data_IF_984469400047
#
_entry.id   IF_984469400047
#
_cell.length_a   1.000
_cell.length_b   1.000
_cell.length_c   1.000
_cell.angle_alpha   90.00
_cell.angle_beta   90.00
_cell.angle_gamma   90.00
#
_symmetry.space_group_name_H-M   'P 1'
#
loop_
_entity.id
_entity.type
_entity.pdbx_description
1 polymer ?
#
# COMPACT_ATOMS: atom_id res chain seq x y z
N UNK A 1 20.56 11.77 -3.59
CA UNK A 1 21.19 12.14 -2.79
C UNK A 1 21.79 13.53 -2.53
N UNK A 2 22.65 13.55 -4.06
CA UNK A 2 23.17 14.89 -4.07
C UNK A 2 22.57 16.33 -4.18
N UNK A 3 20.81 15.87 -4.33
CA UNK A 3 19.87 16.96 -4.50
C UNK A 3 19.26 17.08 -2.90
N UNK A 4 19.63 16.54 -1.55
CA UNK A 4 19.30 16.54 -0.78
C UNK A 4 17.70 15.78 0.04
N UNK A 5 17.54 15.51 -0.86
CA UNK A 5 15.67 14.30 -0.75
C UNK A 5 16.30 13.40 0.15
N UNK A 6 15.21 12.82 1.04
CA UNK A 6 14.83 11.40 1.41
C UNK A 6 14.73 10.45 0.59
N UNK A 7 15.48 9.18 0.56
CA UNK A 7 14.95 7.96 0.06
C UNK A 7 14.00 7.40 0.29
N UNK A 8 13.49 6.64 0.21
CA UNK A 8 12.40 5.30 0.74
C UNK A 8 12.22 4.44 -0.40
N UNK A 9 12.61 3.23 0.16
CA UNK A 9 12.43 2.04 -1.15
C UNK A 9 11.20 1.24 -0.34
N UNK A 10 9.74 1.24 -1.63
CA UNK A 10 8.78 0.65 -1.36
C UNK A 10 9.03 -0.79 -2.17
N UNK A 11 8.95 -2.10 -1.83
CA UNK A 11 8.75 -3.29 -2.73
C UNK A 11 7.47 -4.28 -2.41
N UNK A 12 6.79 -4.54 -3.55
CA UNK A 12 6.02 -5.93 -3.34
C UNK A 12 6.55 -6.81 -3.34
N UNK A 13 6.70 -7.81 -2.27
CA UNK A 13 7.04 -9.17 -2.46
C UNK A 13 6.31 -9.99 -3.17
N UNK A 14 6.85 -11.16 -4.19
CA UNK A 14 6.14 -11.54 -4.70
C UNK A 14 6.54 -13.22 -5.18
N UNK A 15 5.75 -14.53 -4.47
CA UNK A 15 6.66 -15.42 -4.28
C UNK A 15 7.19 -16.03 -5.77
N UNK A 16 8.50 -16.40 -5.67
CA UNK A 16 9.22 -17.12 -7.32
C UNK A 16 9.94 -16.05 -7.98
N UNK A 17 9.47 -14.38 -7.73
CA UNK A 17 10.29 -13.46 -8.32
C UNK A 17 11.03 -12.58 -7.47
N UNK A 18 10.73 -12.45 -6.40
CA UNK A 18 11.85 -11.69 -5.50
C UNK A 18 12.28 -11.88 -4.29
N UNK A 19 11.20 -12.87 -3.87
CA UNK A 19 10.96 -13.58 -2.61
C UNK A 19 12.08 -13.75 -1.90
N UNK A 20 13.42 -14.11 -2.68
CA UNK A 20 14.56 -14.76 -2.17
C UNK A 20 15.77 -13.57 -2.06
N UNK A 21 15.23 -12.54 -2.38
CA UNK A 21 16.49 -11.40 -2.62
C UNK A 21 16.30 -10.69 -1.98
N UNK A 22 15.48 -10.58 -0.46
CA UNK A 22 14.52 -9.98 0.70
C UNK A 22 15.68 -9.27 1.36
N UNK A 23 16.74 -10.13 1.61
CA UNK A 23 18.04 -9.64 2.27
C UNK A 23 18.86 -9.13 1.63
N UNK A 24 19.00 -9.12 0.95
CA UNK A 24 19.79 -8.61 -0.09
C UNK A 24 19.20 -6.98 -0.21
N UNK A 25 18.30 -6.65 -0.88
CA UNK A 25 17.14 -5.56 -0.27
C UNK A 25 17.62 -5.06 0.61
N UNK A 26 17.54 -5.58 1.89
CA UNK A 26 17.84 -4.84 3.03
C UNK A 26 19.03 -4.29 3.24
N UNK A 27 20.44 -5.14 2.49
CA UNK A 27 21.71 -4.92 2.60
C UNK A 27 22.07 -2.95 2.10
N UNK A 28 21.69 -3.59 0.50
CA UNK A 28 21.10 -2.07 -0.38
C UNK A 28 20.77 -1.47 0.06
N UNK A 29 19.46 -1.52 0.92
CA UNK A 29 18.78 -0.45 1.04
C UNK A 29 19.49 0.50 2.49
N UNK A 30 20.14 -0.58 3.08
CA UNK A 30 21.09 -0.35 4.55
C UNK A 30 22.43 0.65 4.04
N UNK A 31 22.97 0.40 2.98
CA UNK A 31 24.42 0.64 2.76
C UNK A 31 23.97 2.24 2.17
N UNK A 32 22.64 2.11 1.54
CA UNK A 32 22.62 3.68 0.51
C UNK A 32 21.42 4.32 1.42
N UNK A 33 21.56 4.05 2.83
CA UNK A 33 20.74 4.91 4.09
C UNK A 33 19.45 5.16 3.71
N UNK A 34 18.89 4.43 3.18
CA UNK A 34 17.33 4.50 2.83
C UNK A 34 16.55 3.53 3.67
N UNK A 35 15.43 4.01 4.49
CA UNK A 35 14.14 2.55 4.93
C UNK A 35 13.94 1.87 3.65
N UNK A 36 13.16 0.74 4.13
CA UNK A 36 12.70 -0.44 3.00
C UNK A 36 10.96 -0.50 3.83
N UNK A 37 10.60 -0.30 2.47
CA UNK A 37 8.92 -0.85 3.25
C UNK A 37 8.87 -2.25 2.35
N UNK A 38 8.15 -3.73 3.02
CA UNK A 38 7.87 -4.55 2.16
C UNK A 38 6.31 -4.61 2.24
N UNK A 39 5.90 -4.84 1.05
CA UNK A 39 4.00 -4.87 0.44
C UNK A 39 3.27 -5.88 0.23
N UNK A 40 2.28 -7.32 0.52
CA UNK A 40 2.00 -7.82 0.16
C UNK A 40 0.71 -7.71 -1.02
N UNK A 41 1.75 -8.76 -1.92
CA UNK A 41 0.88 -8.06 -3.49
C UNK A 41 -1.02 -7.93 -2.99
N UNK A 42 -1.54 -6.89 -3.76
CA UNK A 42 -2.91 -7.14 -3.38
C UNK A 42 -3.39 -7.58 -4.66
N UNK A 43 -5.14 -8.27 -4.76
CA UNK A 43 -5.81 -8.92 -5.95
C UNK A 43 -6.47 -7.86 -6.49
N UNK A 44 -5.65 -6.96 -6.64
CA UNK A 44 -6.12 -5.64 -7.58
C UNK A 44 -5.95 -5.49 -8.96
N UNK A 45 -7.46 -5.22 -9.70
CA UNK A 45 -6.99 -5.20 -11.53
C UNK A 45 -6.21 -6.95 -12.20
N UNK A 46 -6.50 -6.72 -13.19
CA UNK A 46 -5.93 -7.52 -13.87
C UNK A 46 -4.24 -7.31 -14.26
N UNK A 47 -3.96 -8.61 -13.65
CA UNK A 47 -2.58 -8.87 -14.04
C UNK A 47 -1.89 -9.83 -15.27
N UNK A 48 -1.02 -9.13 -15.51
CA UNK A 48 -0.61 -10.01 -16.84
C UNK A 48 0.02 -11.03 -16.88
N UNK A 49 0.92 -11.46 -15.36
CA UNK A 49 1.43 -12.58 -14.80
C UNK A 49 1.13 -13.69 -14.49
N UNK A 50 -0.41 -13.86 -14.16
CA UNK A 50 -1.20 -14.84 -13.63
C UNK A 50 -1.80 -14.59 -12.29
N UNK A 51 -2.86 -15.26 -11.97
CA UNK A 51 -3.21 -14.90 -10.53
C UNK A 51 -2.29 -14.91 -9.17
N UNK A 52 -2.37 -13.32 -9.09
CA UNK A 52 -1.75 -13.01 -7.65
C UNK A 52 -1.81 -13.76 -6.19
N UNK A 53 -2.86 -14.51 -6.19
CA UNK A 53 -3.23 -15.58 -5.00
C UNK A 53 -1.87 -16.37 -5.04
N UNK A 54 -1.57 -16.92 -6.67
CA UNK A 54 -0.16 -17.84 -6.38
C UNK A 54 0.96 -17.12 -5.56
N UNK A 55 1.48 -15.58 -5.33
CA UNK A 55 2.36 -15.55 -5.62
C UNK A 55 2.53 -14.50 -4.74
N UNK A 56 1.33 -14.91 -3.60
CA UNK A 56 1.06 -14.37 -2.71
C UNK A 56 2.25 -14.84 -1.26
N UNK A 57 3.41 -14.25 -0.48
CA UNK A 57 3.84 -14.62 0.27
C UNK A 57 3.74 -13.15 1.02
N UNK A 58 3.14 -14.14 2.89
CA UNK A 58 2.48 -13.66 4.23
C UNK A 58 3.70 -13.03 4.53
N UNK A 59 3.54 -11.46 4.88
CA UNK A 59 4.87 -11.09 5.44
C UNK A 59 4.98 -10.76 6.81
N UNK A 60 3.64 -11.15 7.67
CA UNK A 60 4.07 -11.73 9.02
C UNK A 60 5.49 -13.24 9.02
N UNK A 61 4.97 -13.55 8.34
CA UNK A 61 5.29 -15.06 8.03
C UNK A 61 7.18 -14.97 7.73
N UNK A 62 7.30 -13.87 6.67
CA UNK A 62 8.52 -13.62 6.29
C UNK A 62 9.13 -12.45 7.05
N UNK A 63 8.55 -11.80 8.10
CA UNK A 63 9.37 -11.14 9.43
C UNK A 63 9.60 -11.45 10.21
N UNK A 64 8.88 -13.35 10.66
CA UNK A 64 9.42 -13.97 11.50
C UNK A 64 10.91 -14.60 11.17
N UNK A 65 10.64 -15.14 9.49
CA UNK A 65 11.74 -15.56 9.49
C UNK A 65 13.43 -15.02 9.19
N UNK A 66 13.35 -13.61 8.54
CA UNK A 66 13.87 -12.24 8.94
C UNK A 66 14.76 -12.64 10.21
N UNK A 67 13.93 -12.04 11.53
CA UNK A 67 14.40 -12.01 12.67
C UNK A 67 15.01 -13.22 13.36
N UNK A 68 15.24 -14.55 12.25
CA UNK A 68 16.08 -15.63 12.33
C UNK A 68 17.34 -15.11 12.40
N UNK A 69 17.77 -14.07 11.29
CA UNK A 69 19.01 -13.28 10.62
C UNK A 69 19.31 -12.14 11.05
N UNK A 70 18.56 -11.30 10.91
CA UNK A 70 18.98 -10.09 11.58
C UNK A 70 18.08 -10.13 12.73
N UNK A 71 18.66 -8.81 13.52
CA UNK A 71 18.76 -8.00 14.73
C UNK A 71 17.09 -7.00 14.61
N UNK A 72 15.63 -7.26 14.59
CA UNK A 72 14.77 -6.47 14.67
C UNK A 72 14.34 -5.72 16.02
N UNK A 73 14.39 -5.11 15.73
CA UNK A 73 13.53 -4.10 17.17
C UNK A 73 12.25 -3.66 17.02
N UNK A 74 11.13 -4.05 17.55
CA UNK A 74 9.75 -2.83 16.86
C UNK A 74 9.32 -1.58 17.23
N UNK A 75 9.12 -1.15 16.51
CA UNK A 75 8.96 0.19 16.86
C UNK A 75 7.54 0.89 16.85
N UNK A 76 6.51 -0.15 17.76
CA UNK A 76 5.15 -0.12 18.20
C UNK A 76 4.43 1.72 17.80
N UNK A 77 5.10 2.60 18.31
CA UNK A 77 4.64 4.14 18.02
C UNK A 77 5.34 4.78 16.89
N UNK A 78 5.85 4.11 16.09
CA UNK A 78 6.21 5.00 14.76
C UNK A 78 5.87 5.04 13.68
N UNK A 79 5.37 5.93 13.38
CA UNK A 79 4.21 6.12 11.97
C UNK A 79 4.65 7.37 11.01
N UNK A 80 4.67 7.27 10.25
CA UNK A 80 4.59 8.07 8.81
C UNK A 80 3.47 8.62 8.10
N UNK A 81 2.18 8.56 8.89
CA UNK A 81 0.74 8.26 7.97
C UNK A 81 0.63 7.35 7.49
N UNK A 82 1.27 6.39 6.98
CA UNK A 82 0.75 5.53 6.85
C UNK A 82 0.63 3.78 7.52
N UNK A 83 0.92 2.55 6.58
CA UNK A 83 -0.03 1.82 7.08
C UNK A 83 1.09 0.82 7.18
N UNK A 84 1.92 1.37 7.31
CA UNK A 84 3.10 0.52 7.66
C UNK A 84 3.58 0.18 9.09
N UNK A 85 3.93 -1.19 9.33
CA UNK A 85 4.54 -1.30 10.84
C UNK A 85 5.89 -1.52 10.55
N UNK A 86 6.90 -0.95 11.44
CA UNK A 86 7.84 -0.70 11.20
C UNK A 86 9.03 -1.36 12.42
N UNK A 87 9.99 -1.91 11.59
CA UNK A 87 11.05 -2.37 12.63
C UNK A 87 12.18 -1.49 12.55
N UNK A 88 13.08 -1.73 13.72
CA UNK A 88 14.85 -1.40 13.41
C UNK A 88 15.55 -2.05 13.00
N UNK A 89 16.43 -2.23 11.74
CA UNK A 89 17.26 -3.31 12.18
C UNK A 89 19.01 -3.14 12.39
N UNK A 90 19.10 -3.50 13.48
CA UNK A 90 20.19 -2.75 13.95
C UNK A 90 21.58 -3.07 13.82
N UNK A 91 21.73 -3.94 12.67
CA UNK A 91 22.52 -4.43 11.69
C UNK A 91 22.97 -3.07 10.47
N UNK A 92 22.42 -2.32 10.20
CA UNK A 92 21.90 -1.37 9.23
C UNK A 92 21.86 -0.20 10.26
N UNK A 93 21.34 0.15 11.01
CA UNK A 93 20.33 1.36 11.36
C UNK A 93 19.26 1.54 10.99
N UNK A 94 18.61 0.96 9.94
CA UNK A 94 17.64 1.52 8.93
C UNK A 94 15.84 1.01 9.34
N UNK A 95 15.19 1.72 8.87
CA UNK A 95 13.94 1.12 9.24
C UNK A 95 13.49 -0.10 8.23
N UNK A 96 12.97 -0.73 8.64
CA UNK A 96 12.01 -2.03 7.31
C UNK A 96 10.93 -2.12 8.03
N UNK A 97 9.93 -1.78 7.11
CA UNK A 97 8.00 -1.03 7.10
C UNK A 97 7.84 -2.71 6.42
N UNK A 98 6.37 -2.90 6.99
CA UNK A 98 5.37 -3.94 6.29
C UNK A 98 4.14 -3.48 6.46
N UNK A 99 3.81 -3.72 5.04
CA UNK A 99 2.27 -3.36 5.21
C UNK A 99 1.49 -4.57 4.11
N UNK A 100 0.26 -5.08 4.88
CA UNK A 100 -0.30 -6.43 5.12
C UNK A 100 -1.37 -6.51 4.75
N UNK A 101 -2.16 -5.50 4.11
CA UNK A 101 -3.41 -5.47 3.63
C UNK A 101 -4.35 -6.84 3.53
N UNK A 102 -3.64 -7.79 3.75
CA UNK A 102 -4.25 -9.18 3.45
C UNK A 102 -4.05 -9.73 4.92
N UNK A 103 -2.41 -9.93 5.00
CA UNK A 103 -2.29 -11.14 6.18
C UNK A 103 -2.75 -10.25 7.55
N UNK A 104 -3.24 -8.95 7.67
CA UNK A 104 -3.10 -8.10 9.28
C UNK A 104 -3.47 -6.83 8.55
N UNK A 105 -4.79 -6.53 8.22
CA UNK A 105 -5.87 -5.47 7.44
C UNK A 105 -5.40 -4.60 8.40
N UNK A 106 -5.92 -3.15 7.50
CA UNK A 106 -5.15 -1.87 8.34
C UNK A 106 -6.59 -0.94 8.24
N UNK A 107 -7.39 -1.85 7.45
CA UNK A 107 -8.27 -0.63 6.93
C UNK A 107 -9.35 0.46 7.96
N UNK A 108 -9.34 -0.12 9.26
CA UNK A 108 -9.80 0.56 10.34
C UNK A 108 -9.55 1.89 11.06
N UNK A 109 -7.66 1.86 10.33
CA UNK A 109 -7.03 3.36 10.68
C UNK A 109 -6.64 4.02 9.48
N UNK A 110 -7.46 3.65 8.07
CA UNK A 110 -7.39 3.75 7.17
C UNK A 110 -8.26 5.45 7.19
N UNK A 111 -7.40 6.29 6.76
CA UNK A 111 -7.41 8.14 6.43
C UNK A 111 -7.31 8.41 5.25
N UNK A 112 -7.31 7.64 4.19
CA UNK A 112 -6.83 8.31 2.71
C UNK A 112 -8.02 8.22 1.84
N UNK A 113 -7.92 8.96 0.95
CA UNK A 113 -9.12 8.82 -0.19
C UNK A 113 -8.03 9.40 -1.30
N UNK A 114 -8.68 9.24 -3.00
CA UNK A 114 -7.64 9.69 -3.79
C UNK A 114 -8.24 9.88 -4.71
N UNK A 115 -7.67 11.28 -5.63
CA UNK A 115 -7.66 11.65 -6.60
C UNK A 115 -7.17 11.43 -8.19
N UNK A 116 -8.26 10.95 -8.75
CA UNK A 116 -7.44 10.24 -10.19
C UNK A 116 -7.39 11.60 -11.32
N UNK A 117 -6.17 11.52 -12.24
CA UNK A 117 -6.03 12.42 -12.84
C UNK A 117 -6.83 12.83 -14.04
N UNK A 118 -8.20 12.18 -13.98
CA UNK A 118 -8.94 12.49 -14.78
C UNK A 118 -10.10 13.65 -13.50
N UNK A 119 -9.84 13.65 -12.42
CA UNK A 119 -10.28 14.44 -11.63
C UNK A 119 -11.52 13.58 -10.59
N UNK A 120 -11.76 12.29 -10.55
CA UNK A 120 -12.74 11.35 -9.72
C UNK A 120 -12.49 10.98 -8.47
N UNK A 121 -13.18 11.56 -7.42
CA UNK A 121 -12.62 11.00 -6.19
C UNK A 121 -13.09 9.50 -5.93
N UNK A 122 -12.04 8.76 -5.57
CA UNK A 122 -12.05 7.13 -5.24
C UNK A 122 -11.94 7.00 -3.30
N UNK A 123 -12.79 6.80 -2.48
CA UNK A 123 -12.67 6.86 -1.15
C UNK A 123 -12.24 5.49 -0.71
N UNK A 124 -11.92 4.68 -1.66
CA UNK A 124 -10.88 3.31 -1.34
C UNK A 124 -10.21 2.95 -2.77
N UNK A 125 -9.24 2.57 -2.36
CA UNK A 125 -7.77 1.81 -3.29
C UNK A 125 -9.26 0.93 -4.02
N UNK A 126 -9.73 0.04 -3.62
CA UNK A 126 -10.30 -1.20 -3.69
C UNK A 126 -11.98 -0.35 -4.73
N UNK A 127 -12.63 0.78 -4.29
CA UNK A 127 -13.51 0.73 -4.32
C UNK A 127 -13.77 0.86 -6.22
N UNK A 128 -14.74 0.24 -7.21
CA UNK A 128 -14.50 0.35 -8.16
C UNK A 128 -14.96 1.77 -9.06
N UNK A 129 -16.18 2.37 -8.26
CA UNK A 129 -16.49 3.61 -8.53
C UNK A 129 -16.14 5.13 -7.69
N UNK A 130 -16.09 6.04 -9.05
CA UNK A 130 -14.99 6.91 -8.19
C UNK A 130 -16.49 8.33 -8.16
N UNK A 131 -16.32 9.32 -7.72
CA UNK A 131 -17.11 10.55 -8.03
C UNK A 131 -16.40 11.62 -8.91
N UNK A 132 -16.96 12.48 -9.85
CA UNK A 132 -16.86 13.25 -10.62
C UNK A 132 -16.34 14.91 -9.57
N UNK A 133 -15.40 15.06 -9.49
CA UNK A 133 -15.31 16.29 -8.46
C UNK A 133 -14.95 17.16 -9.86
N UNK A 134 -14.48 17.36 -11.04
CA UNK A 134 -13.87 18.28 -11.57
C UNK A 134 -15.65 18.81 -12.42
N UNK A 135 -16.75 17.92 -12.78
CA UNK A 135 -17.83 18.54 -12.93
C UNK A 135 -18.60 19.68 -11.53
N UNK A 136 -18.03 19.08 -10.35
CA UNK A 136 -18.95 19.78 -9.30
C UNK A 136 -18.17 21.10 -8.87
N UNK A 137 -16.43 20.96 -9.18
CA UNK A 137 -15.44 21.78 -9.10
C UNK A 137 -16.07 23.23 -10.14
N UNK A 138 -16.41 23.14 -11.50
CA UNK A 138 -17.09 23.76 -12.48
C UNK A 138 -17.83 24.27 -12.26
N UNK A 139 -19.02 23.48 -11.68
CA UNK A 139 -20.87 23.79 -11.60
C UNK A 139 -20.97 24.84 -10.64
N UNK A 140 -20.64 24.49 -9.53
CA UNK A 140 -21.12 24.57 -7.85
C UNK A 140 -19.74 25.56 -7.42
N UNK A 141 -18.87 25.84 -8.27
CA UNK A 141 -17.36 26.30 -7.35
C UNK A 141 -17.44 24.99 -5.86
N UNK A 142 -15.72 25.89 -5.26
CA UNK A 142 -15.48 25.44 -4.12
C UNK A 142 -15.96 24.85 -2.77
N UNK A 143 -17.14 26.28 -3.09
CA UNK A 143 -18.03 25.76 -2.06
C UNK A 143 -18.77 24.45 -2.28
N UNK A 144 -19.44 24.34 -3.33
CA UNK A 144 -20.22 23.35 -3.70
C UNK A 144 -19.16 21.88 -3.64
N UNK A 145 -18.23 22.12 -3.88
CA UNK A 145 -17.16 20.83 -4.08
C UNK A 145 -16.76 20.48 -2.20
N UNK A 146 -17.07 21.57 -1.80
CA UNK A 146 -16.66 20.86 -0.22
C UNK A 146 -17.56 20.16 0.43
N UNK A 147 -18.86 21.19 0.00
CA UNK A 147 -20.19 20.24 0.67
C UNK A 147 -20.41 18.48 0.31
N UNK A 148 -20.02 18.61 -1.00
CA UNK A 148 -19.97 17.20 -1.72
C UNK A 148 -18.66 16.31 -1.02
N UNK A 149 -17.34 17.29 -0.67
CA UNK A 149 -17.11 16.22 0.03
C UNK A 149 -16.88 15.58 1.64
N UNK A 150 -17.70 16.68 2.22
CA UNK A 150 -18.36 16.42 3.73
C UNK A 150 -18.95 15.46 3.86
N UNK A 151 -20.00 15.27 2.73
CA UNK A 151 -20.94 13.90 2.53
C UNK A 151 -20.61 12.51 1.91
N UNK A 152 -19.46 12.89 1.06
CA UNK A 152 -18.67 11.17 0.07
C UNK A 152 -18.10 10.80 1.36
N UNK A 153 -17.37 11.65 2.33
CA UNK A 153 -16.31 11.10 3.34
C UNK A 153 -17.44 10.35 4.25
N UNK A 154 -18.38 10.57 4.54
CA UNK A 154 -19.18 9.62 5.44
C UNK A 154 -19.16 8.34 4.72
N UNK A 155 -19.66 8.46 3.80
CA UNK A 155 -20.21 7.04 2.73
C UNK A 155 -18.94 6.04 3.17
N UNK A 156 -17.86 6.52 3.48
CA UNK A 156 -16.32 5.34 3.15
C UNK A 156 -16.83 4.50 3.90
N UNK A 157 -16.38 3.22 2.95
CA UNK A 157 -16.33 1.75 4.00
C UNK A 157 -15.44 2.01 5.22
N UNK A 158 -15.69 1.02 5.95
CA UNK A 158 -14.80 0.57 7.44
C UNK A 158 -13.86 -0.20 6.85
N UNK A 159 -13.83 -1.24 5.85
CA UNK A 159 -13.11 -2.10 5.48
C UNK A 159 -13.10 -1.97 3.88
N UNK A 160 -12.50 -2.91 3.11
CA UNK A 160 -12.49 -3.73 1.78
C UNK A 160 -12.07 -5.23 2.21
N UNK A 161 -12.93 -5.98 1.72
CA UNK A 161 -12.56 -6.96 1.79
C UNK A 161 -11.80 -7.69 0.53
N UNK A 162 -10.53 -7.50 0.92
CA UNK A 162 -9.67 -8.46 -0.16
C UNK A 162 -9.40 -9.70 -0.08
N UNK A 163 -9.66 -10.29 0.85
CA UNK A 163 -9.62 -12.12 0.92
C UNK A 163 -10.43 -12.76 0.04
N UNK A 164 -12.11 -12.05 -0.04
CA UNK A 164 -13.22 -12.27 -0.90
C UNK A 164 -12.79 -12.06 -2.61
N UNK A 165 -11.65 -11.39 -3.08
CA UNK A 165 -11.22 -11.31 -4.21
C UNK A 165 -9.88 -11.79 -4.58
N UNK A 166 -9.59 -12.39 -3.73
CA UNK A 166 -8.17 -13.55 -4.17
C UNK A 166 -8.61 -14.85 -4.87
N UNK A 167 -9.82 -15.39 -4.14
CA UNK A 167 -10.61 -16.82 -4.81
C UNK A 167 -11.18 -16.66 -6.02
N UNK A 168 -11.26 -15.25 -6.48
CA UNK A 168 -12.22 -14.67 -8.20
C UNK A 168 -11.43 -15.30 -9.10
N UNK A 169 -11.86 -15.40 -9.93
CA UNK A 169 -11.15 -15.80 -11.34
C UNK A 169 -10.75 -14.29 -12.60
N UNK A 170 -11.64 -13.69 -11.82
CA UNK A 170 -12.28 -12.20 -12.37
C UNK A 170 -11.62 -11.04 -11.71
N UNK A 171 -10.67 -10.31 -12.18
CA UNK A 171 -10.51 -8.95 -11.38
C UNK A 171 -10.62 -8.32 -10.34
N UNK A 172 -11.22 -8.09 -9.24
CA UNK A 172 -11.97 -7.23 -8.53
C UNK A 172 -11.96 -5.88 -9.10
N UNK A 173 -11.18 -5.61 -9.39
CA UNK A 173 -12.28 -4.17 -10.59
C UNK A 173 -11.16 -3.73 -12.15
N UNK A 174 -12.39 -4.01 -12.82
CA UNK A 174 -11.54 -3.13 -14.55
C UNK A 174 -10.72 -2.41 -14.58
N UNK A 175 -10.41 -1.66 -13.57
CA UNK A 175 -9.24 -0.45 -13.72
C UNK A 175 -7.99 -1.37 -13.13
N UNK A 176 -7.11 -0.72 -13.50
CA UNK A 176 -5.58 -0.95 -12.86
C UNK A 176 -5.13 -0.29 -11.71
N UNK A 177 -4.37 -0.30 -10.95
CA UNK A 177 -4.53 0.16 -9.71
C UNK A 177 -3.45 1.25 -9.86
N UNK A 178 -2.44 1.72 -10.53
CA UNK A 178 -1.89 2.48 -11.14
C UNK A 178 -2.56 3.96 -11.78
N UNK A 179 -4.13 3.87 -12.16
CA UNK A 179 -4.85 5.07 -12.11
C UNK A 179 -5.34 5.51 -11.51
N UNK A 180 -4.98 5.01 -9.92
CA UNK A 180 -5.39 6.09 -8.63
C UNK A 180 -4.05 6.47 -8.28
N UNK A 181 -2.93 6.51 -8.96
CA UNK A 181 -1.77 6.85 -8.11
C UNK A 181 -1.12 6.08 -7.13
N UNK A 182 -1.85 4.83 -7.52
CA UNK A 182 -0.57 3.19 -6.46
C UNK A 182 0.15 3.01 -7.26
#
# INVERSE_FOLDING_TARGET
RAAGLGVKLNAVVMRGVNDAEIDDLIVFAGERGCDLTLIEPMPLGASEDGPRSLQFVPLVELAKNLARRWTLTPLPHHSTGGPARYVRVEETGRLLGFITPLSHNFCAGCNRVRVSATGRLYLCLGAADGFDLKTVLRRDGPEGLSRLLDRLIRTKPERHAFESEMDRADPALARHMHVTGG
#
